data_IF_224572346311
#
_entry.id   IF_224572346311
#
_cell.length_a   1.000
_cell.length_b   1.000
_cell.length_c   1.000
_cell.angle_alpha   90.00
_cell.angle_beta   90.00
_cell.angle_gamma   90.00
#
_symmetry.space_group_name_H-M   'P 1'
#
loop_
_entity.id
_entity.type
_entity.pdbx_description
1 polymer ?
#
# COMPACT_ATOMS: atom_id res chain seq x y z
N UNK A 1 22.00 -20.75 18.17
CA UNK A 1 21.37 -20.16 16.89
C UNK A 1 21.20 -18.51 17.19
N UNK A 2 21.29 -17.08 17.37
CA UNK A 2 21.24 -16.05 17.58
C UNK A 2 19.74 -15.80 17.82
N UNK A 3 18.92 -15.95 18.80
CA UNK A 3 17.53 -15.84 18.85
C UNK A 3 16.45 -14.62 17.80
N UNK A 4 17.39 -13.42 16.91
CA UNK A 4 16.85 -13.17 16.01
C UNK A 4 17.48 -13.75 14.44
N UNK A 5 18.29 -14.79 14.11
CA UNK A 5 17.80 -15.49 13.23
C UNK A 5 16.93 -16.51 12.87
N UNK A 6 16.45 -17.05 14.46
CA UNK A 6 15.12 -18.15 14.43
C UNK A 6 14.12 -17.04 14.29
N UNK A 7 13.56 -15.78 14.78
CA UNK A 7 12.41 -15.17 14.12
C UNK A 7 12.16 -14.29 12.89
N UNK A 8 13.19 -14.37 12.16
CA UNK A 8 13.37 -13.88 10.76
C UNK A 8 12.70 -15.58 10.11
N UNK A 9 13.89 -16.32 10.30
CA UNK A 9 13.24 -17.59 9.66
C UNK A 9 11.69 -18.36 10.09
N UNK A 10 11.57 -18.10 10.93
CA UNK A 10 9.84 -18.20 11.64
C UNK A 10 8.72 -17.40 10.95
N UNK A 11 9.06 -16.18 10.80
CA UNK A 11 8.09 -14.87 9.59
C UNK A 11 8.35 -15.43 8.07
N UNK A 12 9.51 -15.79 7.71
CA UNK A 12 10.00 -16.21 6.11
C UNK A 12 9.02 -17.86 6.45
N UNK A 13 8.74 -18.56 6.95
CA UNK A 13 8.15 -19.53 7.46
C UNK A 13 6.44 -19.39 7.17
N UNK A 14 6.33 -18.18 7.85
CA UNK A 14 4.86 -18.09 7.72
C UNK A 14 4.28 -17.60 6.42
N UNK A 15 5.21 -16.23 5.56
CA UNK A 15 4.87 -16.22 4.31
C UNK A 15 4.88 -17.74 3.39
N UNK A 16 5.73 -18.52 3.94
CA UNK A 16 5.60 -19.47 2.66
C UNK A 16 4.33 -20.28 2.79
N UNK A 17 4.21 -20.50 3.93
CA UNK A 17 2.69 -21.69 4.44
C UNK A 17 1.41 -20.65 3.60
N UNK A 18 1.55 -19.26 3.60
CA UNK A 18 0.63 -18.21 3.37
C UNK A 18 0.19 -18.40 1.61
N UNK A 19 1.37 -18.70 1.36
CA UNK A 19 1.11 -19.03 0.07
C UNK A 19 1.04 -20.40 -0.40
N UNK A 20 1.79 -21.65 0.14
CA UNK A 20 1.43 -22.90 -0.47
C UNK A 20 0.74 -23.82 0.51
N UNK A 21 -0.18 -23.25 1.39
CA UNK A 21 -0.71 -23.84 2.35
C UNK A 21 -1.59 -22.83 3.45
N UNK A 22 -2.08 -21.92 2.77
CA UNK A 22 -3.14 -20.97 3.35
C UNK A 22 -3.92 -21.58 4.34
N UNK A 23 -4.77 -23.28 3.97
CA UNK A 23 -5.45 -23.65 5.15
C UNK A 23 -5.16 -23.58 6.19
N UNK A 24 -3.87 -24.11 6.38
CA UNK A 24 -2.49 -24.45 7.79
C UNK A 24 -2.82 -22.91 8.61
N UNK A 25 -2.80 -22.01 7.92
CA UNK A 25 -2.77 -20.73 8.66
C UNK A 25 -4.20 -20.40 8.85
N UNK A 26 -5.03 -20.70 8.29
CA UNK A 26 -6.42 -20.26 8.60
C UNK A 26 -7.36 -21.16 9.56
N UNK A 27 -6.99 -22.00 10.07
CA UNK A 27 -7.24 -22.57 10.94
C UNK A 27 -6.41 -22.44 12.49
N UNK A 28 -5.55 -21.19 12.28
CA UNK A 28 -4.86 -20.83 13.73
C UNK A 28 -4.58 -19.29 13.14
N UNK A 29 -5.29 -18.59 12.44
CA UNK A 29 -5.30 -17.14 11.81
C UNK A 29 -4.41 -16.42 13.01
N UNK A 30 -5.69 -15.92 14.47
CA UNK A 30 -5.80 -15.71 15.38
C UNK A 30 -4.54 -15.70 15.84
N UNK A 31 -3.83 -16.56 16.35
CA UNK A 31 -2.82 -17.19 16.91
C UNK A 31 -1.49 -16.80 16.12
N UNK A 32 -1.25 -17.16 14.74
CA UNK A 32 -0.69 -16.51 13.91
C UNK A 32 -0.24 -15.10 13.83
N UNK A 33 -1.28 -14.30 13.31
CA UNK A 33 -0.99 -12.77 13.49
C UNK A 33 -0.92 -12.27 14.82
N UNK A 34 -1.56 -12.66 15.89
CA UNK A 34 -0.90 -12.35 17.31
C UNK A 34 0.89 -12.33 17.09
N UNK A 35 0.98 -13.63 16.88
CA UNK A 35 2.94 -13.48 17.10
C UNK A 35 3.44 -13.11 16.01
N UNK A 36 2.85 -12.41 14.39
CA UNK A 36 3.50 -11.53 13.49
C UNK A 36 3.13 -10.46 14.17
N UNK A 37 1.98 -9.73 15.32
CA UNK A 37 2.12 -8.35 15.61
C UNK A 37 3.20 -7.80 16.91
N UNK A 38 3.40 -9.10 17.74
CA UNK A 38 3.81 -9.05 18.95
C UNK A 38 5.85 -8.45 18.34
N UNK A 39 6.11 -9.09 17.06
CA UNK A 39 7.00 -8.75 16.70
C UNK A 39 7.17 -7.13 16.06
N UNK A 40 6.33 -6.93 15.51
CA UNK A 40 5.91 -5.58 14.50
C UNK A 40 6.24 -4.34 15.36
N UNK A 41 6.77 -4.77 16.58
CA UNK A 41 7.43 -3.41 17.57
C UNK A 41 8.24 -3.65 18.36
N UNK A 42 9.18 -4.96 17.58
CA UNK A 42 10.44 -5.34 17.85
C UNK A 42 11.54 -4.11 17.76
N UNK A 43 12.20 -3.87 19.27
CA UNK A 43 13.26 -2.93 19.21
C UNK A 43 14.38 -2.55 18.41
N UNK A 44 14.71 -4.10 17.64
CA UNK A 44 15.37 -4.29 16.71
C UNK A 44 14.70 -4.12 15.46
N UNK A 45 14.74 -2.92 14.71
CA UNK A 45 13.69 -2.89 13.24
C UNK A 45 14.31 -3.62 12.16
N UNK A 46 15.30 -4.49 11.84
CA UNK A 46 15.03 -5.36 11.14
C UNK A 46 14.08 -6.79 11.20
N UNK A 47 14.24 -7.00 12.52
CA UNK A 47 13.03 -7.55 12.91
C UNK A 47 11.12 -7.71 12.28
N UNK A 48 11.66 -5.81 13.15
CA UNK A 48 10.09 -4.92 13.05
C UNK A 48 9.77 -5.18 11.81
N UNK A 49 10.81 -4.33 10.63
CA UNK A 49 10.34 -4.30 9.15
C UNK A 49 9.99 -5.89 8.80
N UNK A 50 10.61 -7.06 9.54
CA UNK A 50 10.10 -8.31 8.34
C UNK A 50 8.74 -8.78 9.22
N UNK A 51 8.27 -8.22 10.10
CA UNK A 51 7.02 -8.75 10.72
C UNK A 51 6.05 -7.85 9.79
N UNK A 52 6.58 -6.63 9.58
CA UNK A 52 5.41 -5.36 8.64
C UNK A 52 5.10 -6.00 7.46
N UNK A 53 6.44 -6.47 6.58
CA UNK A 53 6.05 -7.09 5.51
C UNK A 53 5.85 -8.17 5.70
N UNK A 54 5.47 -9.24 6.52
CA UNK A 54 5.04 -10.70 6.54
C UNK A 54 3.90 -10.49 6.88
N UNK A 55 2.80 -9.50 7.85
CA UNK A 55 1.34 -8.67 7.95
C UNK A 55 0.48 -8.65 6.20
N UNK A 56 1.85 -7.47 5.63
CA UNK A 56 1.43 -7.38 4.37
C UNK A 56 1.25 -8.43 3.09
N UNK A 57 2.35 -9.67 3.50
CA UNK A 57 1.76 -10.98 2.53
C UNK A 57 0.63 -11.70 2.64
N UNK A 58 0.69 -11.80 4.32
CA UNK A 58 -0.95 -12.29 4.64
C UNK A 58 -1.77 -11.29 4.46
N UNK A 59 -2.25 -10.42 4.19
CA UNK A 59 -3.06 -9.24 3.28
C UNK A 59 -3.39 -9.51 2.35
N UNK A 60 -1.94 -9.80 1.14
CA UNK A 60 -2.20 -10.16 0.02
C UNK A 60 -3.12 -11.41 -0.43
N UNK A 61 -1.88 -12.70 0.56
CA UNK A 61 -2.87 -13.60 0.13
C UNK A 61 -4.29 -14.31 0.97
N UNK A 62 -4.42 -14.05 2.22
CA UNK A 62 -5.42 -14.23 2.40
C UNK A 62 -6.78 -13.66 2.89
N UNK A 63 -6.70 -11.79 2.04
CA UNK A 63 -7.38 -10.99 2.40
C UNK A 63 -8.78 -11.13 3.10
N UNK A 64 -9.55 -11.06 2.31
CA UNK A 64 -11.41 -10.88 3.27
C UNK A 64 -11.25 -12.13 4.60
N UNK A 65 -10.44 -12.96 4.92
CA UNK A 65 -10.10 -13.70 5.72
C UNK A 65 -9.39 -12.83 7.22
N UNK A 66 -8.60 -12.08 6.77
CA UNK A 66 -7.79 -11.06 7.83
C UNK A 66 -8.69 -9.96 8.21
N UNK A 67 -10.14 -10.01 7.91
CA UNK A 67 -10.88 -8.98 8.35
C UNK A 67 -11.14 -9.01 10.13
N UNK A 68 -11.08 -10.04 10.70
CA UNK A 68 -11.29 -10.16 11.94
C UNK A 68 -9.86 -9.51 12.24
N UNK A 69 -8.90 -9.93 12.46
CA UNK A 69 -7.41 -9.64 12.41
C UNK A 69 -6.81 -7.67 12.23
N UNK A 70 -8.02 -7.41 11.44
CA UNK A 70 -7.40 -5.83 10.52
C UNK A 70 -7.73 -4.95 12.13
N UNK A 71 -8.40 -5.00 13.24
CA UNK A 71 -8.32 -3.71 14.26
C UNK A 71 -6.65 -3.97 14.96
N UNK A 72 -6.15 -5.18 15.18
CA UNK A 72 -5.09 -5.48 16.22
C UNK A 72 -4.18 -5.04 14.85
N UNK A 73 -4.41 -5.48 13.58
CA UNK A 73 -2.93 -5.17 12.60
C UNK A 73 -2.77 -3.85 13.06
N UNK A 74 -3.99 -2.94 12.36
CA UNK A 74 -4.06 -1.68 11.75
C UNK A 74 -3.55 -0.76 13.13
N UNK A 75 -3.77 -0.99 14.52
CA UNK A 75 -3.06 -0.61 15.26
C UNK A 75 -1.67 -0.99 15.85
N UNK A 76 -1.38 -2.06 15.33
CA UNK A 76 0.29 -2.06 15.65
C UNK A 76 0.81 -1.02 14.63
N UNK A 77 0.44 -1.29 13.57
CA UNK A 77 1.01 -0.72 12.07
C UNK A 77 0.92 1.18 12.37
N UNK A 78 -0.52 1.53 12.57
CA UNK A 78 -0.50 2.88 12.82
C UNK A 78 0.45 3.42 13.63
N UNK A 79 0.89 3.03 15.07
CA UNK A 79 1.63 2.83 15.60
C UNK A 79 3.13 3.08 15.61
N UNK A 80 3.64 2.17 14.48
CA UNK A 80 4.93 1.90 13.43
C UNK A 80 5.16 3.59 12.62
N UNK A 81 4.12 3.79 12.07
CA UNK A 81 3.45 5.21 11.47
C UNK A 81 4.28 6.36 11.90
N UNK A 82 4.60 6.41 13.43
CA UNK A 82 5.00 7.56 13.67
C UNK A 82 5.96 7.25 14.52
N UNK A 83 6.18 6.13 15.12
CA UNK A 83 7.27 6.13 16.51
C UNK A 83 8.21 5.03 15.82
N UNK A 84 8.87 4.98 14.82
CA UNK A 84 9.80 4.34 13.99
C UNK A 84 11.13 5.15 13.07
N UNK A 85 11.85 4.23 12.89
CA UNK A 85 12.73 4.77 11.93
C UNK A 85 12.23 4.84 10.70
N UNK A 86 12.73 5.77 9.51
CA UNK A 86 11.73 6.34 8.41
C UNK A 86 11.46 5.06 7.40
N UNK A 87 12.20 4.17 7.35
CA UNK A 87 12.61 2.89 5.98
C UNK A 87 11.04 1.90 6.82
N UNK A 88 11.18 2.20 8.10
CA UNK A 88 9.81 1.13 9.33
C UNK A 88 8.81 2.22 8.79
N UNK A 89 8.81 3.12 9.04
CA UNK A 89 7.52 3.91 8.96
C UNK A 89 6.83 4.27 7.45
N UNK A 90 7.75 3.76 6.38
CA UNK A 90 7.51 3.61 5.14
C UNK A 90 7.01 2.41 4.58
N UNK A 91 7.53 1.15 5.42
CA UNK A 91 6.91 -0.28 5.38
C UNK A 91 5.75 -0.35 5.78
N UNK A 92 5.36 0.39 7.21
CA UNK A 92 4.22 -0.06 8.05
C UNK A 92 2.88 0.89 7.14
N UNK A 93 3.26 2.31 6.72
CA UNK A 93 2.24 2.70 5.51
C UNK A 93 1.97 2.07 4.51
N UNK A 94 3.27 1.43 3.87
CA UNK A 94 2.85 0.45 2.74
C UNK A 94 2.19 -0.75 2.90
N UNK A 95 2.33 -1.44 4.03
CA UNK A 95 1.30 -2.79 4.67
C UNK A 95 0.34 -2.18 5.33
N UNK A 96 -0.47 -0.74 5.52
CA UNK A 96 -1.86 -0.29 5.71
C UNK A 96 -2.42 -0.22 4.30
N UNK A 97 -1.32 0.42 3.40
CA UNK A 97 -2.37 0.60 2.26
C UNK A 97 -2.65 -0.78 1.18
N UNK A 98 -1.38 -1.92 1.43
CA UNK A 98 -2.26 -3.27 1.31
C UNK A 98 -3.07 -3.95 1.75
N UNK A 99 -3.70 -3.59 2.90
CA UNK A 99 -4.46 -4.35 4.13
C UNK A 99 -5.80 -3.71 3.60
N UNK A 100 -5.72 -2.17 3.03
CA UNK A 100 -6.78 -1.14 2.33
C UNK A 100 -7.42 -1.95 1.32
N UNK A 101 -6.30 -2.19 0.21
CA UNK A 101 -6.79 -2.98 -0.89
C UNK A 101 -7.63 -4.26 -0.59
N UNK A 102 -7.24 -5.33 0.32
CA UNK A 102 -7.26 -6.56 0.24
C UNK A 102 -8.07 -6.97 1.40
N UNK A 103 -8.72 -6.40 2.25
CA UNK A 103 -9.45 -6.66 3.00
C UNK A 103 -10.94 -5.95 2.58
N UNK A 104 -12.34 -6.83 3.39
CA UNK A 104 -13.38 -6.07 3.38
C UNK A 104 -13.34 -4.29 3.23
N UNK A 105 -13.77 -3.79 1.83
CA UNK A 105 -13.62 -2.34 2.20
C UNK A 105 -14.67 -1.00 3.45
N UNK A 106 -15.27 -1.62 3.96
CA UNK A 106 -16.23 -1.72 5.12
C UNK A 106 -15.55 -1.56 6.28
N UNK A 107 -14.83 -3.02 6.50
CA UNK A 107 -14.15 -3.29 7.35
C UNK A 107 -12.29 -2.24 7.96
N UNK A 108 -12.32 -2.18 6.64
CA UNK A 108 -11.08 -1.08 6.43
C UNK A 108 -11.10 0.61 6.73
N UNK A 109 -12.58 0.83 6.22
CA UNK A 109 -12.72 2.35 6.49
C UNK A 109 -13.25 2.27 7.86
N UNK A 110 -13.71 1.37 8.61
CA UNK A 110 -14.01 1.34 10.11
C UNK A 110 -12.79 1.28 10.81
N UNK A 111 -11.78 0.35 11.02
CA UNK A 111 -10.39 0.69 11.43
C UNK A 111 -9.74 1.91 11.40
N UNK A 112 -9.79 2.78 10.48
CA UNK A 112 -9.23 3.21 10.01
C UNK A 112 -9.66 4.66 10.73
N UNK A 113 -11.11 4.63 10.53
CA UNK A 113 -12.10 5.90 10.95
C UNK A 113 -11.88 5.98 13.18
N UNK A 114 -11.48 4.86 13.75
CA UNK A 114 -11.40 4.56 14.60
C UNK A 114 -10.05 4.50 15.03
N UNK A 115 -9.01 4.07 14.30
CA UNK A 115 -7.69 4.30 15.20
C UNK A 115 -7.01 5.27 14.63
N UNK A 116 -6.93 5.63 13.28
CA UNK A 116 -6.72 6.61 12.54
C UNK A 116 -7.13 8.17 12.85
N UNK A 117 -7.85 8.32 12.66
CA UNK A 117 -8.56 9.52 12.48
C UNK A 117 -8.38 10.29 13.79
N UNK A 118 -8.96 9.37 14.79
CA UNK A 118 -8.57 9.75 15.98
C UNK A 118 -7.39 10.04 16.83
N UNK A 119 -6.32 10.04 15.73
CA UNK A 119 -4.99 9.73 16.64
C UNK A 119 -4.75 10.83 16.95
N UNK A 120 -3.71 10.99 18.03
CA UNK A 120 -2.90 12.28 18.56
C UNK A 120 -1.85 12.71 17.53
N UNK A 121 -1.41 11.76 16.77
CA UNK A 121 -0.35 12.37 15.84
C UNK A 121 -0.45 12.23 14.40
N UNK A 122 0.16 13.78 14.00
CA UNK A 122 -0.40 14.13 12.75
C UNK A 122 0.36 12.89 12.05
N UNK A 123 1.35 12.35 11.66
CA UNK A 123 1.51 11.13 10.78
C UNK A 123 0.76 10.10 10.58
N UNK A 124 -0.23 9.83 11.28
CA UNK A 124 -1.21 8.96 11.69
C UNK A 124 -2.03 9.34 11.21
N UNK A 125 -2.58 10.60 11.53
CA UNK A 125 -3.96 11.06 10.76
C UNK A 125 -3.80 10.82 9.13
N UNK A 126 -2.73 11.62 8.79
CA UNK A 126 -2.25 11.86 7.85
C UNK A 126 -2.77 11.05 6.79
N UNK A 127 -2.02 9.60 7.12
CA UNK A 127 -2.02 8.16 6.56
C UNK A 127 -3.31 7.60 6.29
N UNK A 128 -3.95 7.89 7.63
CA UNK A 128 -5.27 7.43 7.85
C UNK A 128 -6.49 8.36 6.73
N UNK A 129 -6.24 9.40 6.73
CA UNK A 129 -7.52 10.47 5.79
C UNK A 129 -6.46 10.20 4.43
N UNK A 130 -5.51 9.85 4.11
CA UNK A 130 -5.05 9.54 2.39
C UNK A 130 -5.48 8.26 2.12
N UNK A 131 -5.63 6.97 3.10
CA UNK A 131 -6.24 5.94 3.04
C UNK A 131 -7.54 5.89 2.95
N UNK A 132 -7.84 6.56 3.93
CA UNK A 132 -9.98 6.84 3.79
C UNK A 132 -9.97 7.33 1.93
N UNK A 133 -9.33 8.19 2.04
CA UNK A 133 -9.59 9.15 0.83
C UNK A 133 -9.70 8.08 -0.81
N UNK A 134 -8.66 7.65 -0.62
CA UNK A 134 -8.59 5.92 -1.71
C UNK A 134 -9.39 4.91 -1.30
N UNK A 135 -10.43 4.64 -0.27
CA UNK A 135 -11.28 3.85 -0.07
C UNK A 135 -12.59 4.48 -0.60
N UNK A 136 -12.90 5.76 -0.15
CA UNK A 136 -14.55 6.52 -0.91
C UNK A 136 -14.40 6.69 -2.29
N UNK A 137 -12.92 7.04 -2.64
CA UNK A 137 -12.87 6.81 -4.49
C UNK A 137 -13.07 5.48 -4.83
N UNK A 138 -12.72 4.27 -4.20
CA UNK A 138 -13.14 2.83 -5.04
C UNK A 138 -14.28 2.39 -4.51
N UNK A 139 -14.93 2.83 -3.62
CA UNK A 139 -16.57 2.61 -3.17
C UNK A 139 -17.03 3.34 -3.92
N UNK A 140 -17.06 4.74 -4.81
CA UNK A 140 -17.87 5.35 -4.82
C UNK A 140 -18.95 6.14 -4.23
N UNK A 141 -19.01 7.49 -4.44
CA UNK A 141 -19.87 7.97 -3.06
C UNK A 141 -21.54 7.59 -3.56
N UNK A 142 -22.27 7.41 -4.84
CA UNK A 142 -23.10 6.88 -4.72
C UNK A 142 -23.56 5.41 -3.99
N UNK A 143 -22.48 4.36 -4.14
CA UNK A 143 -22.36 3.23 -3.74
C UNK A 143 -22.29 3.59 -1.91
N UNK A 144 -21.45 4.85 -1.36
CA UNK A 144 -21.22 4.59 -0.18
C UNK A 144 -22.70 5.44 0.57
N UNK A 145 -23.28 6.08 -0.07
CA UNK A 145 -24.20 6.85 0.48
C UNK A 145 -25.53 5.87 0.73
N UNK A 146 -25.45 4.93 0.37
CA UNK A 146 -26.70 3.78 0.40
C UNK A 146 -25.94 3.07 1.76
N UNK A 147 -25.05 3.08 2.22
CA UNK A 147 -24.71 2.46 3.22
C UNK A 147 -25.11 2.96 4.73
N UNK A 148 -24.75 2.12 5.94
CA UNK A 148 -25.24 3.12 7.49
C UNK A 148 -23.97 3.54 7.65
N UNK A 149 -22.56 3.83 6.62
CA UNK A 149 -21.54 4.34 6.81
C UNK A 149 -21.42 5.75 6.34
N UNK A 150 -22.72 6.25 5.96
CA UNK A 150 -22.58 7.66 4.92
C UNK A 150 -21.92 8.75 6.27
N UNK A 151 -23.71 8.82 6.94
CA UNK A 151 -23.49 9.50 8.24
C UNK A 151 -21.76 10.38 8.87
N UNK A 152 -21.62 8.45 9.19
CA UNK A 152 -20.17 8.77 9.97
C UNK A 152 -19.00 9.10 8.87
N UNK A 153 -19.23 8.77 7.36
CA UNK A 153 -18.21 9.02 6.85
C UNK A 153 -17.98 10.36 6.17
N UNK A 154 -19.14 11.33 6.38
CA UNK A 154 -19.28 12.93 6.19
C UNK A 154 -18.75 13.88 7.67
N UNK A 155 -18.79 13.10 8.73
CA UNK A 155 -18.32 13.93 9.76
C UNK A 155 -17.18 13.53 9.92
N UNK A 156 -16.36 12.57 9.31
CA UNK A 156 -14.97 12.09 9.41
C UNK A 156 -14.24 13.10 8.36
N UNK A 157 -15.01 13.33 7.00
CA UNK A 157 -14.45 14.04 5.89
C UNK A 157 -14.11 15.48 6.29
N UNK A 158 -15.69 16.16 7.08
CA UNK A 158 -15.46 17.47 7.52
C UNK A 158 -14.40 17.50 8.89
N UNK A 159 -14.54 17.06 9.54
CA UNK A 159 -13.25 16.80 10.46
C UNK A 159 -11.85 16.80 9.92
N UNK A 160 -11.58 16.17 9.05
CA UNK A 160 -10.47 16.40 7.97
C UNK A 160 -10.05 17.26 7.36
N UNK A 161 -10.73 17.89 6.96
CA UNK A 161 -10.83 19.20 5.97
C UNK A 161 -10.50 19.66 7.02
N UNK A 162 -10.70 20.42 8.06
CA UNK A 162 -10.34 21.18 8.83
C UNK A 162 -9.02 20.39 10.43
N UNK A 163 -8.38 19.87 9.73
CA UNK A 163 -7.06 18.97 10.61
C UNK A 163 -6.57 20.56 10.85
N UNK A 164 -5.44 20.36 12.02
CA UNK A 164 -4.48 21.60 12.17
C UNK A 164 -2.92 21.05 10.99
N UNK A 165 -2.89 19.40 10.43
CA UNK A 165 -2.27 19.34 9.72
C UNK A 165 -2.33 19.65 8.50
N UNK A 166 -1.57 20.31 7.23
CA UNK A 166 -2.00 20.25 6.20
C UNK A 166 -2.10 19.86 5.29
N UNK A 167 -1.39 18.48 5.25
CA UNK A 167 -1.44 17.29 4.11
C UNK A 167 -2.79 16.63 4.58
N UNK A 168 -3.03 16.79 5.86
CA UNK A 168 -4.66 15.63 6.35
C UNK A 168 -5.44 16.68 6.10
N UNK A 169 -5.50 18.22 6.18
CA UNK A 169 -6.37 19.11 5.52
C UNK A 169 -6.78 18.61 4.16
N UNK A 170 -5.78 18.32 3.48
CA UNK A 170 -5.86 18.27 1.63
C UNK A 170 -6.34 17.42 1.48
N UNK A 171 -6.30 16.01 1.71
CA UNK A 171 -7.14 14.67 1.65
C UNK A 171 -8.97 14.70 2.39
N UNK A 172 -8.90 15.41 3.77
CA UNK A 172 -10.23 15.82 4.02
C UNK A 172 -10.93 16.62 2.74
N UNK A 173 -10.46 18.00 2.41
CA UNK A 173 -11.17 18.59 1.43
C UNK A 173 -11.31 18.15 0.00
N UNK A 174 -10.17 17.02 -0.02
CA UNK A 174 -10.49 16.27 -1.52
C UNK A 174 -11.77 15.64 -1.30
N UNK A 175 -11.56 14.51 -0.01
CA UNK A 175 -13.19 13.61 -0.02
C UNK A 175 -13.97 14.78 0.47
N UNK A 176 -14.25 16.05 0.73
CA UNK A 176 -15.49 16.11 1.01
C UNK A 176 -15.91 17.19 -0.69
N UNK A 177 -14.66 17.45 -0.95
CA UNK A 177 -15.23 17.64 -2.79
C UNK A 177 -15.94 16.51 -3.11
N UNK A 178 -15.23 15.20 -3.32
CA UNK A 178 -15.76 14.18 -3.56
C UNK A 178 -17.23 14.07 -3.11
N UNK A 179 -17.66 13.65 -2.31
CA UNK A 179 -18.94 13.70 -1.23
C UNK A 179 -20.08 14.28 -1.93
N UNK A 180 -19.29 15.97 -2.32
CA UNK A 180 -20.38 16.80 -2.37
C UNK A 180 -21.01 16.61 -3.89
N UNK A 181 -21.04 15.50 -4.81
CA UNK A 181 -21.15 15.25 -5.30
C UNK A 181 -22.68 14.32 -5.67
N UNK A 182 -23.05 14.18 -4.52
CA UNK A 182 -24.12 13.30 -3.89
C UNK A 182 -25.00 14.26 -3.35
N UNK A 183 -25.96 14.44 -3.30
CA UNK A 183 -27.03 14.89 -2.86
C UNK A 183 -26.94 14.81 -1.17
N UNK A 184 -27.53 13.17 -0.72
CA UNK A 184 -27.43 12.88 0.53
C UNK A 184 -25.89 13.27 1.08
N UNK A 185 -25.31 13.42 0.70
CA UNK A 185 -23.63 13.67 1.30
C UNK A 185 -23.86 14.83 1.49
N UNK A 186 -24.07 15.60 0.70
CA UNK A 186 -24.32 17.16 0.73
C UNK A 186 -25.20 17.85 2.19
N UNK A 187 -26.24 17.05 2.02
CA UNK A 187 -26.93 17.21 3.67
C UNK A 187 -26.09 16.38 4.71
N UNK A 188 -25.90 15.73 4.57
CA UNK A 188 -24.90 14.90 5.85
C UNK A 188 -24.03 15.59 5.90
N UNK A 189 -23.27 16.61 5.57
CA UNK A 189 -21.97 17.26 5.73
C UNK A 189 -22.64 18.47 6.27
N UNK A 190 -23.32 19.46 5.79
CA UNK A 190 -24.42 20.42 6.26
C UNK A 190 -25.11 20.05 7.22
N UNK A 191 -25.32 18.78 7.98
CA UNK A 191 -25.46 18.16 9.30
C UNK A 191 -24.43 18.33 10.26
N UNK A 192 -23.44 17.81 9.65
CA UNK A 192 -21.95 17.58 10.47
C UNK A 192 -21.27 18.48 11.06
N UNK A 193 -21.53 20.08 10.31
CA UNK A 193 -20.90 21.15 10.12
C UNK A 193 -21.32 22.34 10.35
N UNK A 194 -20.88 23.15 11.36
CA UNK A 194 -21.42 24.68 11.21
C UNK A 194 -21.29 24.94 9.51
N UNK A 195 -22.25 26.28 9.27
CA UNK A 195 -22.68 26.88 8.04
C UNK A 195 -21.03 27.34 7.51
N UNK A 196 -20.51 27.91 8.66
CA UNK A 196 -19.34 28.86 8.52
C UNK A 196 -18.04 27.98 8.15
N UNK A 197 -18.01 26.61 8.86
CA UNK A 197 -17.18 25.47 8.52
C UNK A 197 -16.86 25.06 7.22
N UNK A 198 -18.30 24.57 6.97
CA UNK A 198 -18.74 24.29 5.67
C UNK A 198 -17.95 25.32 3.97
N UNK A 199 -18.55 26.45 4.72
CA UNK A 199 -18.00 27.82 4.02
C UNK A 199 -16.78 27.60 3.57
N UNK A 200 -15.90 27.91 5.06
CA UNK A 200 -14.21 28.09 5.09
C UNK A 200 -13.95 27.13 3.79
N UNK A 201 -14.35 25.35 4.46
CA UNK A 201 -14.07 24.36 3.69
C UNK A 201 -14.19 24.82 2.11
N UNK A 202 -15.35 25.05 1.74
CA UNK A 202 -15.92 25.35 0.31
C UNK A 202 -14.69 26.61 -0.20
N UNK A 203 -14.83 27.58 0.32
CA UNK A 203 -13.39 28.30 0.14
C UNK A 203 -12.64 28.65 -0.05
N UNK A 204 -11.15 27.70 0.72
CA UNK A 204 -10.14 27.14 0.41
C UNK A 204 -9.93 26.10 -0.57
N UNK A 205 -11.09 25.28 -0.70
CA UNK A 205 -11.31 24.04 -1.99
C UNK A 205 -11.49 25.11 -3.45
N UNK A 206 -12.30 25.92 -3.48
CA UNK A 206 -12.25 26.87 -4.91
C UNK A 206 -10.98 27.65 -5.14
N UNK A 207 -10.38 28.32 -3.68
CA UNK A 207 -8.95 29.04 -4.29
C UNK A 207 -8.13 28.10 -4.47
N UNK A 208 -8.11 26.66 -3.98
CA UNK A 208 -6.79 25.86 -4.27
C UNK A 208 -7.41 25.25 -6.18
N UNK A 209 -8.77 25.40 -6.42
CA UNK A 209 -8.79 25.15 -7.70
C UNK A 209 -7.87 26.12 -9.17
N UNK A 210 -8.52 27.45 -8.69
CA UNK A 210 -8.35 29.09 -8.97
C UNK A 210 -6.70 28.92 -9.34
N UNK A 211 -5.85 28.77 -8.23
CA UNK A 211 -4.53 28.83 -7.98
C UNK A 211 -3.88 27.53 -8.71
N UNK A 212 -4.43 26.07 -9.07
CA UNK A 212 -3.93 25.03 -9.48
C UNK A 212 -4.49 25.85 -11.61
N UNK A 213 -5.81 25.93 -11.89
CA UNK A 213 -5.93 26.71 -12.96
C UNK A 213 -5.03 27.87 -13.40
N UNK A 214 -4.34 28.51 -12.54
CA UNK A 214 -3.99 29.73 -13.01
C UNK A 214 -2.20 29.27 -13.21
N UNK A 215 -1.85 28.41 -12.67
CA UNK A 215 -0.63 27.42 -12.60
C UNK A 215 -0.74 26.84 -14.05
N UNK A 216 -1.76 26.06 -14.54
CA UNK A 216 -1.69 25.46 -15.67
C UNK A 216 -1.52 26.60 -16.55
N UNK A 217 -2.65 27.26 -16.41
CA UNK A 217 -2.08 28.24 -18.04
C UNK A 217 -0.69 29.29 -17.63
N UNK A 218 -0.53 29.41 -16.69
CA UNK A 218 1.24 29.91 -16.54
C UNK A 218 1.89 28.49 -17.41
N UNK A 219 2.49 27.34 -16.69
CA UNK A 219 2.94 26.60 -17.46
C UNK A 219 2.63 25.74 -18.63
N UNK A 220 1.88 26.01 -19.23
CA UNK A 220 1.39 25.74 -21.00
C UNK A 220 1.56 23.93 -20.69
N UNK A 221 0.53 23.60 -19.66
CA UNK A 221 0.18 22.15 -20.13
C UNK A 221 -1.34 22.09 -20.74
N UNK A 222 -1.34 22.19 -22.24
CA UNK A 222 -2.42 21.88 -23.00
C UNK A 222 -2.42 20.46 -22.84
N UNK A 223 -3.35 19.59 -22.84
CA UNK A 223 -3.75 18.48 -22.63
C UNK A 223 -3.73 17.97 -24.00
N UNK A 224 -2.41 17.14 -24.38
CA UNK A 224 -2.68 16.62 -25.61
C UNK A 224 -3.73 15.52 -25.46
N UNK A 225 -4.85 16.02 -26.29
CA UNK A 225 -5.59 14.94 -26.32
C UNK A 225 -5.39 14.44 -28.14
N UNK A 226 -4.57 12.95 -27.95
CA UNK A 226 -4.42 12.26 -28.66
C UNK A 226 -5.07 12.38 -30.06
N UNK A 227 -4.35 13.16 -30.60
CA UNK A 227 -4.42 12.86 -32.21
C UNK A 227 -3.91 11.48 -32.66
N UNK A 228 -4.92 10.56 -32.88
CA UNK A 228 -4.14 9.23 -33.71
C UNK A 228 -3.26 9.23 -34.95
N UNK A 229 -2.25 9.05 -35.14
CA UNK A 229 -1.45 9.27 -36.68
C UNK A 229 -2.42 8.64 -37.76
N UNK A 230 -2.89 9.49 -38.70
CA UNK A 230 -3.52 8.49 -39.93
C UNK A 230 -2.39 8.19 -41.36
N UNK A 231 -2.53 6.66 -40.80
CA UNK A 231 -1.53 6.08 -41.70
C UNK A 231 -1.77 5.83 -43.39
N UNK A 232 -0.65 6.88 -43.97
CA UNK A 232 -0.92 6.97 -45.49
C UNK A 232 -0.24 6.03 -46.05
N UNK A 233 -0.87 5.22 -46.57
CA UNK A 233 0.31 4.23 -47.63
C UNK A 233 1.21 4.56 -48.58
N UNK A 234 2.60 4.10 -49.11
CA UNK A 234 3.10 4.62 -49.66
C UNK A 234 3.29 3.94 -51.40
N UNK A 235 2.69 4.13 -52.00
CA UNK A 235 2.77 3.44 -53.20
C UNK A 235 4.02 2.94 -54.09
N UNK A 236 3.90 1.61 -54.44
CA UNK A 236 4.94 0.61 -54.63
C UNK A 236 5.55 1.84 -55.94
N UNK A 237 6.74 1.80 -55.87
CA UNK A 237 7.98 1.55 -57.58
C UNK A 237 9.06 0.71 -57.14
N UNK A 238 9.59 -0.06 -58.52
CA UNK A 238 10.63 -1.10 -58.62
C UNK A 238 11.85 -0.47 -58.65
N UNK A 239 12.89 -1.68 -58.70
CA UNK A 239 14.18 -1.79 -59.04
C UNK A 239 15.09 -0.91 -58.64
N UNK A 240 16.77 -1.24 -58.68
CA UNK A 240 17.17 -2.34 -58.39
C UNK A 240 18.82 -2.35 -58.36
N UNK A 241 19.71 -3.43 -58.12
CA UNK A 241 21.17 -2.81 -58.38
C UNK A 241 21.77 -2.95 -57.33
N UNK A 242 22.07 -3.70 -56.79
CA UNK A 242 23.93 -4.32 -56.32
C UNK A 242 25.07 -3.49 -55.97
N UNK A 243 25.79 -3.82 -55.18
CA UNK A 243 27.26 -4.18 -54.74
C UNK A 243 27.80 -3.28 -53.23
N UNK A 244 28.65 -4.05 -52.46
CA UNK A 244 29.70 -3.25 -51.52
C UNK A 244 30.73 -3.03 -52.04
N UNK A 245 31.40 -2.06 -51.82
CA UNK A 245 32.90 -2.38 -51.04
C UNK A 245 32.91 -2.15 -49.28
N UNK A 246 34.53 -2.42 -49.01
CA UNK A 246 34.97 -2.14 -48.09
C UNK A 246 35.91 -1.09 -47.94
N UNK A 247 36.53 -0.93 -46.72
CA UNK A 247 37.98 0.28 -46.83
C UNK A 247 37.60 1.68 -46.31
N UNK A 248 38.47 1.92 -45.48
CA UNK A 248 39.85 1.20 -44.78
C UNK A 248 39.83 2.83 -43.71
N UNK A 249 40.54 2.36 -42.39
CA UNK A 249 40.67 2.92 -42.00
C UNK A 249 42.54 2.46 -40.68
N UNK A 250 43.33 3.64 -41.13
CA UNK A 250 44.32 2.96 -40.46
C UNK A 250 44.33 4.66 -39.44
N UNK A 251 44.88 3.87 -37.62
CA UNK A 251 46.06 4.75 -36.81
C UNK A 251 45.50 5.99 -36.74
N UNK A 252 45.45 6.47 -35.21
CA UNK A 252 46.20 6.87 -34.32
C UNK A 252 45.94 6.96 -32.86
N UNK A 253 46.43 6.58 -31.80
CA UNK A 253 46.64 6.53 -30.37
C UNK A 253 46.01 8.11 -29.56
N UNK A 254 45.39 7.69 -28.65
CA UNK A 254 45.53 8.05 -27.18
C UNK A 254 44.70 8.63 -25.98
N UNK A 255 43.86 7.68 -25.79
CA UNK A 255 44.00 7.83 -24.30
C UNK A 255 42.45 8.65 -23.64
N UNK A 256 41.91 7.75 -22.52
CA UNK A 256 40.84 8.33 -21.52
C UNK A 256 39.85 9.38 -21.58
N UNK A 257 38.66 8.78 -22.07
CA UNK A 257 37.47 8.77 -20.88
C UNK A 257 36.54 8.21 -20.88
N UNK A 258 35.91 8.10 -19.66
CA UNK A 258 34.64 6.74 -19.55
C UNK A 258 34.39 6.97 -18.69
N UNK A 259 33.36 7.84 -18.39
CA UNK A 259 31.70 7.62 -17.33
C UNK A 259 30.69 7.31 -18.11
N UNK A 260 30.28 6.55 -18.35
CA UNK A 260 28.58 6.03 -18.20
C UNK A 260 28.37 4.74 -18.08
N UNK A 261 26.86 5.06 -17.57
CA UNK A 261 26.17 3.94 -17.21
C UNK A 261 25.61 2.82 -18.03
N UNK A 262 25.21 1.93 -18.00
CA UNK A 262 24.34 1.00 -18.36
C UNK A 262 23.65 0.05 -17.59
N UNK A 263 22.46 0.41 -17.06
CA UNK A 263 21.59 -0.95 -17.18
C UNK A 263 21.57 -2.18 -16.84
N UNK A 264 21.42 -2.70 -15.41
CA UNK A 264 21.21 -3.82 -14.81
C UNK A 264 19.86 -4.41 -15.97
N UNK A 265 20.31 -5.53 -16.82
CA UNK A 265 19.49 -6.63 -17.23
C UNK A 265 18.71 -7.24 -16.24
N UNK A 266 17.79 -7.91 -16.37
CA UNK A 266 17.21 -9.43 -15.61
C UNK A 266 17.87 -10.26 -15.98
N UNK A 267 18.43 -10.62 -15.16
CA UNK A 267 18.69 -11.96 -14.41
C UNK A 267 17.66 -12.76 -13.70
N UNK A 268 16.79 -13.55 -14.60
CA UNK A 268 16.20 -14.99 -13.99
C UNK A 268 17.00 -15.67 -13.06
N UNK A 269 16.97 -16.13 -12.09
CA UNK A 269 17.07 -17.10 -11.06
C UNK A 269 16.10 -18.19 -10.95
N UNK A 270 16.58 -18.95 -11.91
CA UNK A 270 15.87 -20.60 -11.40
C UNK A 270 16.16 -20.37 -10.12
N UNK A 271 15.38 -20.58 -9.52
CA UNK A 271 15.27 -20.98 -8.28
C UNK A 271 15.22 -23.10 -8.32
N UNK A 272 15.60 -23.67 -8.04
CA UNK A 272 15.73 -25.60 -8.06
C UNK A 272 14.40 -25.33 -7.14
N UNK A 273 13.48 -26.07 -7.51
CA UNK A 273 12.01 -26.47 -7.30
C UNK A 273 12.70 -28.28 -6.09
N UNK A 274 12.16 -28.31 -4.70
CA UNK A 274 12.95 -29.46 -4.27
C UNK A 274 11.66 -30.63 -4.73
N UNK A 275 12.07 -32.00 -4.52
CA UNK A 275 11.07 -33.23 -4.68
C UNK A 275 10.17 -32.99 -4.27
N UNK A 276 8.75 -33.01 -4.60
CA UNK A 276 8.03 -33.25 -3.33
C UNK A 276 7.63 -34.19 -2.49
N UNK A 277 8.45 -34.91 -2.03
CA UNK A 277 8.53 -36.09 -1.49
C UNK A 277 8.99 -34.74 0.17
N UNK A 278 10.37 -34.24 -0.42
CA UNK A 278 10.81 -33.33 0.73
C UNK A 278 10.35 -32.31 1.24
N UNK A 279 9.26 -31.64 0.26
CA UNK A 279 8.35 -30.76 0.94
C UNK A 279 7.54 -31.12 1.45
N UNK A 280 6.54 -33.00 1.02
CA UNK A 280 5.87 -33.32 1.86
C UNK A 280 6.02 -33.78 3.31
N UNK A 281 7.55 -34.30 3.46
CA UNK A 281 8.29 -34.54 5.03
C UNK A 281 8.57 -32.74 6.00
N UNK A 282 8.78 -32.13 5.11
CA UNK A 282 8.24 -30.76 5.45
C UNK A 282 7.80 -30.16 6.12
N UNK A 283 6.32 -30.70 5.39
CA UNK A 283 5.13 -29.87 5.72
C UNK A 283 4.91 -30.74 7.35
N UNK A 284 5.00 -31.99 7.11
CA UNK A 284 4.68 -32.86 7.90
C UNK A 284 5.31 -32.54 9.58
N UNK A 285 6.65 -32.36 9.29
CA UNK A 285 7.46 -32.02 10.16
C UNK A 285 6.76 -30.23 10.73
N UNK A 286 6.04 -29.61 9.96
CA UNK A 286 5.71 -28.08 10.67
C UNK A 286 4.05 -28.78 11.05
N UNK A 287 3.83 -29.52 10.32
CA UNK A 287 1.96 -29.66 11.09
C UNK A 287 2.23 -30.15 12.63
N UNK A 288 3.35 -31.60 12.75
CA UNK A 288 4.02 -31.83 13.92
C UNK A 288 4.33 -31.20 15.28
N UNK A 289 4.75 -29.68 14.46
CA UNK A 289 5.67 -29.20 15.54
C UNK A 289 4.16 -27.88 16.38
N UNK A 290 3.55 -27.42 14.94
CA UNK A 290 1.96 -26.54 15.49
C UNK A 290 1.26 -27.99 16.23
N UNK A 291 1.06 -29.27 16.29
CA UNK A 291 0.20 -30.58 16.85
C UNK A 291 0.64 -30.57 18.13
N UNK A 292 2.29 -30.13 17.93
CA UNK A 292 2.74 -30.79 19.46
C UNK A 292 2.74 -30.10 20.73
N UNK A 293 2.16 -30.49 21.77
CA UNK A 293 1.83 -30.23 23.39
C UNK A 293 2.98 -29.60 23.34
N UNK A 294 2.80 -28.55 24.34
CA UNK A 294 3.86 -27.25 24.04
C UNK A 294 4.29 -26.51 23.41
N UNK A 295 3.29 -26.47 21.97
CA UNK A 295 3.51 -25.20 21.95
C UNK A 295 3.27 -24.13 22.17
N UNK A 296 2.73 -23.45 22.98
CA UNK A 296 2.16 -22.54 23.78
C UNK A 296 3.48 -22.23 24.66
N UNK A 297 4.49 -23.32 25.46
CA UNK A 297 5.24 -22.87 25.86
C UNK A 297 6.56 -22.44 25.20
N UNK A 298 6.79 -22.72 23.76
CA UNK A 298 7.62 -22.39 22.57
C UNK A 298 7.14 -21.21 21.70
N UNK A 299 5.89 -20.87 21.94
CA UNK A 299 5.37 -19.32 21.65
C UNK A 299 5.98 -18.45 22.99
N UNK A 300 5.93 -18.74 24.35
CA UNK A 300 6.03 -17.76 25.46
C UNK A 300 7.54 -17.82 25.32
N UNK A 301 8.44 -19.04 25.12
CA UNK A 301 10.02 -18.23 24.33
C UNK A 301 9.96 -17.27 23.44
N UNK A 302 9.48 -16.56 22.45
CA UNK A 302 8.95 -15.67 21.43
C UNK A 302 8.56 -14.39 22.09
N UNK A 303 8.08 -14.56 23.44
CA UNK A 303 7.63 -13.65 23.98
C UNK A 303 8.49 -12.99 25.14
N UNK A 304 9.85 -13.52 25.74
CA UNK A 304 10.90 -13.15 26.92
C UNK A 304 11.46 -12.48 25.85
#
# INVERSE_FOLDING_TARGET
LPFRELKEKGLFNIKHLAWSHSEVLLCRLRDVCLAVTSEVTNLRSKVSYSAIVTLGELFVTLKKDMDSEVDEVARVLLKMVWNSPEFVQKAASQTLRIMVENVTPARAMTALMDMGVKSHHAQVRKCAAELLLALVERIGVTKLADTPRAERTAHVAGKLAQDCHQDTRHYGQEMVKLLLKHQKFKTLLEQSLSTRDLEDILTRIKKKVSAWQEKCLLCGMENQKGERPSVKEPVKKRNDGLKKPQATLSSSKRVKSTSDGRLLDRAKAQAMVPPAVEEMELLQRLYNLLEAKGFQTRMEGLLS
#
